data_IF_875658287131
#
_entry.id   IF_875658287131
#
_cell.length_a   1.000
_cell.length_b   1.000
_cell.length_c   1.000
_cell.angle_alpha   90.00
_cell.angle_beta   90.00
_cell.angle_gamma   90.00
#
_symmetry.space_group_name_H-M   'P 1'
#
loop_
_entity.id
_entity.type
_entity.pdbx_description
1 polymer ?
#
# COMPACT_ATOMS: atom_id res chain seq x y z
N UNK A 1 -25.64 12.83 8.32
CA UNK A 1 -24.30 11.90 7.93
C UNK A 1 -24.83 11.45 6.22
N UNK A 2 -24.30 11.83 5.43
CA UNK A 2 -24.66 11.81 3.73
C UNK A 2 -24.41 10.82 3.66
N UNK A 3 -25.55 10.37 3.14
CA UNK A 3 -26.05 8.85 2.38
C UNK A 3 -25.58 8.70 1.03
N UNK A 4 -23.78 7.81 0.77
CA UNK A 4 -23.64 7.62 -0.29
C UNK A 4 -24.35 6.68 -0.66
N UNK A 5 -23.98 6.34 -2.00
CA UNK A 5 -24.07 5.34 -3.51
C UNK A 5 -23.35 4.43 -2.05
N UNK A 6 -24.42 3.20 -2.48
CA UNK A 6 -23.01 1.82 -1.70
C UNK A 6 -21.86 1.38 -2.13
N UNK A 7 -21.69 1.27 -3.19
CA UNK A 7 -20.14 1.42 -3.43
C UNK A 7 -19.27 2.51 -3.76
N UNK A 8 -19.97 3.77 -3.20
CA UNK A 8 -18.79 5.17 -2.58
C UNK A 8 -18.67 4.93 -1.68
N UNK A 9 -19.96 4.69 -0.98
CA UNK A 9 -19.52 4.27 0.83
C UNK A 9 -18.51 2.89 1.33
N UNK A 10 -18.94 2.22 0.54
CA UNK A 10 -18.08 1.18 0.61
C UNK A 10 -16.27 1.43 0.32
N UNK A 11 -16.16 2.44 -0.90
CA UNK A 11 -14.98 2.95 -0.54
C UNK A 11 -14.39 3.77 0.00
N UNK A 12 -15.08 4.46 0.69
CA UNK A 12 -14.30 5.60 1.82
C UNK A 12 -14.42 5.27 3.05
N UNK A 13 -15.45 4.05 3.14
CA UNK A 13 -15.02 3.08 4.96
C UNK A 13 -13.68 2.63 4.75
N UNK A 14 -12.62 1.91 3.39
CA UNK A 14 -11.84 0.88 2.96
C UNK A 14 -10.79 2.67 3.53
N UNK A 15 -10.77 3.87 2.61
CA UNK A 15 -9.52 4.92 3.14
C UNK A 15 -10.01 5.21 4.15
N UNK A 16 -10.85 5.39 4.68
CA UNK A 16 -10.53 5.44 6.38
C UNK A 16 -10.01 4.95 7.19
N UNK A 17 -9.94 3.99 6.68
CA UNK A 17 -8.91 2.34 7.64
C UNK A 17 -7.22 3.24 7.65
N UNK A 18 -7.05 3.69 6.54
CA UNK A 18 -5.66 4.06 6.58
C UNK A 18 -5.29 5.22 7.48
N UNK A 19 -4.07 5.04 8.50
CA UNK A 19 -3.66 6.01 9.49
C UNK A 19 -3.71 7.65 8.76
N UNK A 20 -3.93 8.88 8.83
CA UNK A 20 -4.42 9.87 8.62
C UNK A 20 -5.24 10.75 7.83
N UNK A 21 -6.04 9.34 7.79
CA UNK A 21 -7.36 9.42 6.26
C UNK A 21 -8.83 10.02 7.22
N UNK A 22 -8.51 11.28 7.23
CA UNK A 22 -10.22 11.69 8.17
C UNK A 22 -11.74 11.05 7.07
N UNK A 23 -12.93 11.30 7.32
CA UNK A 23 -13.94 11.09 6.73
C UNK A 23 -13.97 11.90 5.05
N UNK A 24 -13.73 13.28 5.30
CA UNK A 24 -13.56 14.26 4.38
C UNK A 24 -12.69 13.75 3.62
N UNK A 25 -11.16 13.34 3.75
CA UNK A 25 -10.33 13.13 2.95
C UNK A 25 -10.59 11.88 2.00
N UNK A 26 -11.24 10.30 3.13
CA UNK A 26 -11.95 9.10 2.24
C UNK A 26 -12.73 9.42 0.83
N UNK A 27 -14.08 10.40 1.60
CA UNK A 27 -14.71 10.80 0.23
C UNK A 27 -13.79 11.48 -0.97
N UNK A 28 -13.10 12.05 -0.53
CA UNK A 28 -12.37 13.13 -1.45
C UNK A 28 -11.71 11.70 -2.65
N UNK A 29 -11.29 10.89 -2.19
CA UNK A 29 -10.29 10.04 -2.58
C UNK A 29 -11.67 9.05 -3.47
N UNK A 30 -12.39 8.98 -2.85
CA UNK A 30 -14.09 7.53 -3.36
C UNK A 30 -14.49 8.72 -4.36
N UNK A 31 -14.63 9.94 -4.17
CA UNK A 31 -15.13 10.47 -5.67
C UNK A 31 -13.96 10.58 -6.63
N UNK A 32 -12.78 10.72 -5.92
CA UNK A 32 -11.33 10.84 -7.09
C UNK A 32 -11.39 9.69 -8.42
N UNK A 33 -11.88 8.41 -7.30
CA UNK A 33 -11.74 7.19 -8.66
C UNK A 33 -12.43 7.46 -9.71
N UNK A 34 -13.92 8.02 -9.43
CA UNK A 34 -14.86 8.46 -10.83
C UNK A 34 -14.00 9.00 -11.93
N UNK A 35 -12.87 9.70 -11.75
CA UNK A 35 -12.74 10.42 -12.74
C UNK A 35 -10.82 9.38 -13.28
N UNK A 36 -11.30 8.21 -12.91
CA UNK A 36 -9.75 7.06 -13.13
C UNK A 36 -10.32 6.34 -14.80
N UNK A 37 -9.55 5.88 -15.46
CA UNK A 37 -10.08 4.68 -15.65
C UNK A 37 -10.16 3.63 -15.53
N UNK A 38 -11.04 2.29 -15.95
CA UNK A 38 -10.65 0.87 -15.33
C UNK A 38 -9.58 0.28 -14.97
N UNK A 39 -8.57 0.87 -16.23
CA UNK A 39 -7.20 0.16 -16.24
C UNK A 39 -6.42 0.79 -14.89
N UNK A 40 -6.76 2.16 -15.07
CA UNK A 40 -5.95 2.78 -13.75
C UNK A 40 -6.51 2.14 -12.15
N UNK A 41 -8.00 1.86 -12.25
CA UNK A 41 -8.66 1.35 -10.85
C UNK A 41 -7.84 -0.14 -10.42
N UNK A 42 -7.79 -0.75 -11.75
CA UNK A 42 -7.34 -1.80 -11.71
C UNK A 42 -5.80 -1.97 -11.11
N UNK A 43 -4.71 -0.96 -11.59
CA UNK A 43 -3.63 -0.78 -11.24
C UNK A 43 -3.67 -0.62 -9.74
N UNK A 44 -4.43 0.50 -9.49
CA UNK A 44 -4.37 0.53 -8.08
C UNK A 44 -4.78 -0.54 -6.99
N UNK A 45 -5.70 -0.90 -7.28
CA UNK A 45 -6.13 -2.40 -7.06
C UNK A 45 -5.05 -3.90 -6.76
N UNK A 46 -3.55 -3.13 -7.83
CA UNK A 46 -3.48 -4.77 -7.93
C UNK A 46 -1.65 -3.91 -7.18
N UNK A 47 -1.77 -2.60 -7.02
CA UNK A 47 -0.62 -1.87 -6.29
C UNK A 47 -0.80 -2.79 -4.82
N UNK A 48 -1.83 -2.05 -4.11
CA UNK A 48 -2.08 -1.99 -2.56
C UNK A 48 -2.28 -3.82 -2.34
N UNK A 49 -2.64 -4.93 -3.20
CA UNK A 49 -2.21 -6.00 -2.98
C UNK A 49 -1.34 -6.59 -3.20
N UNK A 50 -0.52 -6.16 -3.56
CA UNK A 50 1.13 -6.48 -4.09
C UNK A 50 1.63 -6.53 -2.99
N UNK A 51 1.78 -5.29 -2.24
CA UNK A 51 2.59 -4.93 -1.00
C UNK A 51 2.19 -6.07 0.03
N UNK A 52 1.31 -6.98 0.30
CA UNK A 52 0.77 -7.48 1.34
C UNK A 52 2.07 -9.11 0.43
N UNK A 53 1.67 -9.22 -0.69
CA UNK A 53 2.08 -10.57 -1.60
C UNK A 53 3.67 -10.32 -1.46
N UNK A 54 4.08 -9.04 -1.64
CA UNK A 54 5.82 -9.29 -2.49
C UNK A 54 6.74 -8.46 -1.17
N UNK A 55 6.18 -7.56 -0.15
CA UNK A 55 6.96 -6.93 0.60
C UNK A 55 7.17 -7.93 1.91
N UNK A 56 8.31 -8.90 1.67
CA UNK A 56 8.72 -9.10 3.21
C UNK A 56 9.62 -8.60 4.35
N UNK A 57 10.36 -8.67 5.01
CA UNK A 57 10.72 -8.42 6.33
C UNK A 57 12.45 -9.52 6.17
N UNK A 58 13.13 -8.71 5.63
CA UNK A 58 15.12 -9.19 5.91
C UNK A 58 14.67 -10.02 7.20
N UNK A 59 15.69 -11.34 7.17
CA UNK A 59 15.83 -11.92 8.20
C UNK A 59 17.38 -11.80 8.88
N UNK A 60 17.77 -10.53 8.14
CA UNK A 60 18.64 -10.16 8.85
C UNK A 60 18.80 -8.93 9.64
N UNK A 61 18.29 -7.93 8.59
CA UNK A 61 17.89 -6.38 9.33
C UNK A 61 16.84 -6.08 9.17
N UNK A 62 16.10 -7.08 9.65
CA UNK A 62 14.12 -6.41 9.47
C UNK A 62 13.37 -5.11 8.94
N UNK A 63 14.52 -5.26 8.11
CA UNK A 63 13.56 -3.79 6.41
C UNK A 63 13.38 -4.73 5.44
N UNK A 64 11.98 -3.61 4.86
CA UNK A 64 11.88 -4.40 4.31
C UNK A 64 12.29 -4.74 2.98
N UNK A 65 11.99 -5.95 2.27
CA UNK A 65 12.48 -6.23 0.91
C UNK A 65 11.54 -6.92 0.23
N UNK A 66 11.56 -7.32 -1.65
CA UNK A 66 11.05 -7.57 -2.41
C UNK A 66 11.39 -8.94 -2.10
N UNK A 67 12.57 -9.24 -1.63
CA UNK A 67 13.29 -10.86 -1.85
C UNK A 67 12.95 -11.27 0.13
N UNK A 68 12.61 -12.82 -0.57
CA UNK A 68 13.12 -13.56 0.82
C UNK A 68 13.90 -14.02 1.31
N UNK A 69 14.93 -13.75 0.68
CA UNK A 69 16.01 -14.47 0.53
C UNK A 69 16.77 -12.95 1.55
N UNK A 70 16.86 -11.77 1.50
CA UNK A 70 17.34 -10.54 1.63
C UNK A 70 17.31 -10.03 1.54
N UNK A 71 17.12 -8.13 1.95
CA UNK A 71 17.41 -7.19 1.14
C UNK A 71 18.61 -7.00 0.33
N UNK A 72 19.15 -6.11 -0.54
CA UNK A 72 19.43 -5.98 -1.40
C UNK A 72 21.19 -5.50 -0.73
N UNK A 73 20.68 -4.85 0.54
CA UNK A 73 21.75 -4.07 1.36
C UNK A 73 22.55 -5.30 2.30
N UNK A 74 21.81 -6.15 2.44
CA UNK A 74 22.61 -7.43 3.63
C UNK A 74 22.90 -8.32 2.54
N UNK A 75 22.39 -9.16 1.45
CA UNK A 75 22.89 -10.00 0.51
C UNK A 75 23.45 -9.20 -0.34
N UNK A 76 23.99 -8.08 -0.22
CA UNK A 76 25.48 -7.30 -0.85
C UNK A 76 26.38 -7.83 -0.15
N UNK A 77 27.48 -8.12 -1.40
CA UNK A 77 28.93 -8.45 -0.76
C UNK A 77 29.88 -7.40 -0.70
N UNK A 78 29.55 -6.06 -0.99
CA UNK A 78 30.48 -4.66 -0.09
C UNK A 78 29.76 -4.27 1.15
N UNK A 79 28.92 -5.08 1.90
CA UNK A 79 28.84 -4.57 2.85
C UNK A 79 29.77 -5.11 4.03
N UNK A 80 30.25 -4.16 4.53
CA UNK A 80 30.68 -4.71 6.01
C UNK A 80 29.86 -5.11 7.16
N UNK A 81 29.74 -6.02 7.36
CA UNK A 81 28.50 -6.96 8.22
C UNK A 81 29.02 -6.41 9.60
N UNK A 82 29.93 -5.86 10.04
CA UNK A 82 30.95 -5.77 11.63
C UNK A 82 30.09 -3.94 12.00
N UNK A 83 29.41 -3.29 11.07
CA UNK A 83 28.60 -2.32 11.25
C UNK A 83 27.40 -2.36 11.06
N UNK A 84 26.14 -2.18 11.72
CA UNK A 84 24.42 -2.10 11.61
C UNK A 84 23.66 -0.80 11.18
#
# INVERSE_FOLDING_TARGET
>A
MADYIAPIQRLIEQFRRLPGVGAKTAARYAFATLNLSEEECCDFADAISGVKRDVHKCPVCHGLSASTDGCDICTSPARDSSVV
#
